data_IF_376901109590
#
_entry.id   IF_376901109590
#
_cell.length_a   1.000
_cell.length_b   1.000
_cell.length_c   1.000
_cell.angle_alpha   90.00
_cell.angle_beta   90.00
_cell.angle_gamma   90.00
#
_symmetry.space_group_name_H-M   'P 1'
#
loop_
_entity.id
_entity.type
_entity.pdbx_description
1 polymer ?
#
# COMPACT_ATOMS: atom_id res chain seq x y z
N UNK A 1 23.02 22.88 -7.73
CA UNK A 1 23.11 21.68 -7.90
C UNK A 1 21.84 20.84 -8.01
N UNK A 2 21.24 20.28 -8.97
CA UNK A 2 20.02 19.90 -8.85
C UNK A 2 19.68 18.78 -7.98
N UNK A 3 18.78 18.73 -6.98
CA UNK A 3 18.34 17.70 -6.81
C UNK A 3 17.71 16.69 -8.11
N UNK A 4 18.54 15.37 -7.85
CA UNK A 4 18.08 14.47 -8.72
C UNK A 4 17.13 13.68 -8.34
N UNK A 5 15.64 13.89 -8.90
CA UNK A 5 14.70 13.53 -8.54
C UNK A 5 15.12 11.93 -8.45
N UNK A 6 14.93 11.25 -7.42
CA UNK A 6 14.32 9.74 -6.89
C UNK A 6 13.99 9.25 -7.80
N UNK A 7 13.31 9.50 -8.66
CA UNK A 7 12.46 8.51 -9.63
C UNK A 7 13.47 8.27 -10.69
N UNK A 8 14.43 8.92 -11.25
CA UNK A 8 14.87 8.78 -12.65
C UNK A 8 16.30 7.45 -12.47
N UNK A 9 16.58 6.98 -11.02
CA UNK A 9 17.55 6.36 -11.12
C UNK A 9 17.03 4.88 -10.40
N UNK A 10 15.98 4.89 -9.92
CA UNK A 10 15.06 3.51 -9.03
C UNK A 10 14.95 2.24 -10.06
N UNK A 11 15.07 1.42 -9.68
CA UNK A 11 14.62 0.93 -10.80
C UNK A 11 13.22 0.52 -10.84
N UNK A 12 12.67 -0.26 -11.49
CA UNK A 12 10.69 -0.08 -11.93
C UNK A 12 10.27 -0.79 -10.77
N UNK A 13 9.47 0.24 -10.42
CA UNK A 13 8.54 -0.54 -9.20
C UNK A 13 7.79 -1.55 -9.40
N UNK A 14 7.52 -2.55 -8.73
CA UNK A 14 7.19 -3.92 -8.90
C UNK A 14 5.14 -3.63 -9.12
N UNK A 15 4.35 -4.82 -9.81
CA UNK A 15 3.22 -4.74 -10.45
C UNK A 15 2.92 -5.64 -9.40
N UNK A 16 1.96 -5.98 -8.84
CA UNK A 16 1.11 -6.71 -8.20
C UNK A 16 -0.21 -7.32 -8.99
N UNK A 17 -0.81 -8.61 -8.84
CA UNK A 17 -2.30 -9.05 -9.53
C UNK A 17 -2.84 -9.00 -8.67
N UNK A 18 -4.08 -8.56 -8.03
CA UNK A 18 -5.25 -8.94 -7.37
C UNK A 18 -6.26 -9.36 -8.21
N UNK A 19 -7.27 -10.10 -7.78
CA UNK A 19 -8.26 -11.28 -8.60
C UNK A 19 -9.35 -11.04 -7.28
N UNK A 20 -10.42 -10.43 -7.61
CA UNK A 20 -11.48 -10.12 -7.33
C UNK A 20 -12.49 -11.57 -6.97
N UNK A 21 -13.20 -11.98 -6.35
CA UNK A 21 -13.98 -13.08 -6.24
C UNK A 21 -15.32 -12.53 -6.19
N UNK A 22 -16.13 -13.16 -7.79
CA UNK A 22 -17.10 -12.70 -8.23
C UNK A 22 -18.10 -14.08 -7.91
N UNK A 23 -19.18 -13.93 -7.20
CA UNK A 23 -20.38 -14.47 -6.98
C UNK A 23 -20.52 -15.80 -7.90
N UNK A 24 -20.05 -15.60 -9.06
CA UNK A 24 -20.26 -16.60 -9.87
C UNK A 24 -19.23 -17.47 -10.66
N UNK A 25 -17.72 -17.20 -9.94
CA UNK A 25 -16.64 -17.59 -10.45
C UNK A 25 -16.05 -16.64 -11.57
N UNK A 26 -16.39 -16.01 -12.14
CA UNK A 26 -16.14 -14.81 -13.24
C UNK A 26 -15.52 -13.87 -12.32
N UNK A 27 -14.35 -13.66 -11.54
CA UNK A 27 -13.28 -12.58 -11.16
C UNK A 27 -12.82 -11.79 -12.38
N UNK A 28 -12.48 -10.51 -11.36
CA UNK A 28 -12.01 -9.65 -12.80
C UNK A 28 -10.88 -9.44 -11.97
N UNK A 29 -9.43 -9.64 -12.51
CA UNK A 29 -8.55 -9.27 -12.56
C UNK A 29 -8.07 -7.75 -12.53
N UNK A 30 -6.85 -7.42 -11.69
CA UNK A 30 -6.61 -5.92 -11.45
C UNK A 30 -4.85 -6.42 -11.65
N UNK A 31 -4.35 -5.05 -12.52
CA UNK A 31 -3.07 -4.61 -12.11
C UNK A 31 -3.12 -3.33 -10.88
N UNK A 32 -1.66 -3.93 -10.02
CA UNK A 32 -1.99 -3.12 -8.79
C UNK A 32 -0.23 -2.51 -8.86
N UNK A 33 -0.14 -1.41 -8.50
CA UNK A 33 0.78 -0.96 -8.28
C UNK A 33 0.97 0.49 -7.06
N UNK A 34 2.38 0.69 -6.73
CA UNK A 34 2.44 1.77 -5.56
C UNK A 34 2.77 3.23 -6.29
N UNK A 35 2.07 4.22 -5.65
CA UNK A 35 2.37 5.60 -5.86
C UNK A 35 2.85 6.40 -4.86
N UNK A 36 3.76 7.29 -4.21
CA UNK A 36 3.75 7.59 -3.10
C UNK A 36 4.05 9.12 -2.92
N UNK A 37 3.13 9.55 -2.19
CA UNK A 37 3.45 10.84 -2.23
C UNK A 37 3.65 11.47 -1.06
N UNK A 38 4.78 12.01 -0.84
CA UNK A 38 5.86 12.65 0.15
C UNK A 38 4.77 14.01 0.71
N UNK A 39 5.25 13.29 2.26
CA UNK A 39 4.81 14.19 3.16
C UNK A 39 6.23 14.89 3.81
N UNK A 40 5.95 16.71 3.74
CA UNK A 40 6.99 17.77 3.74
C UNK A 40 6.99 18.05 5.37
N UNK A 41 8.14 18.19 5.77
CA UNK A 41 8.29 19.06 7.36
C UNK A 41 8.41 20.62 6.47
N UNK A 42 7.40 21.51 7.28
CA UNK A 42 7.93 22.87 6.87
C UNK A 42 9.22 23.46 7.48
N UNK A 43 9.80 23.08 8.93
CA UNK A 43 10.50 23.33 9.51
C UNK A 43 11.86 23.22 8.83
N UNK A 44 11.98 21.33 8.24
CA UNK A 44 12.94 21.30 7.91
C UNK A 44 13.13 21.54 6.22
N UNK A 45 12.30 21.84 5.36
CA UNK A 45 11.89 21.96 3.82
C UNK A 45 12.40 20.70 3.49
N UNK A 46 11.96 19.37 3.73
CA UNK A 46 12.34 18.69 2.80
C UNK A 46 11.47 17.60 3.05
N UNK A 47 11.16 16.22 2.29
CA UNK A 47 9.79 15.35 2.99
C UNK A 47 10.54 14.28 3.70
N UNK A 48 10.07 14.02 5.23
CA UNK A 48 10.32 13.34 6.34
C UNK A 48 9.39 11.94 5.95
N UNK A 49 8.57 11.71 4.91
CA UNK A 49 7.82 10.22 4.50
C UNK A 49 7.25 10.65 3.58
N UNK A 50 7.12 9.40 3.27
CA UNK A 50 5.81 9.33 1.75
C UNK A 50 4.96 8.60 1.99
N UNK A 51 3.61 8.76 2.02
CA UNK A 51 2.63 7.79 1.86
C UNK A 51 2.43 6.70 0.33
N UNK A 52 2.18 5.36 1.04
CA UNK A 52 1.76 4.01 0.36
C UNK A 52 0.35 4.33 -0.42
N UNK A 53 0.37 4.59 -1.24
CA UNK A 53 -1.32 4.97 -2.05
C UNK A 53 -1.11 3.65 -3.45
N UNK A 54 -2.25 2.57 -3.15
CA UNK A 54 -2.86 2.14 -3.98
C UNK A 54 -2.91 2.33 -5.79
N UNK A 55 -2.67 2.19 -6.62
CA UNK A 55 -2.97 2.47 -8.06
C UNK A 55 -3.73 1.00 -8.43
N UNK A 56 -5.04 1.01 -8.88
CA UNK A 56 -5.67 -0.06 -9.48
C UNK A 56 -5.68 -0.22 -11.36
N UNK A 57 -5.43 -0.91 -12.33
CA UNK A 57 -6.01 -0.78 -13.56
C UNK A 57 -6.72 -2.14 -13.88
N UNK A 58 -7.84 -1.82 -14.46
CA UNK A 58 -8.28 -3.34 -14.62
C UNK A 58 -7.50 -4.02 -16.11
N UNK A 59 -7.62 -5.18 -15.52
CA UNK A 59 -6.70 -5.67 -16.72
C UNK A 59 -7.23 -5.95 -18.06
N UNK A 60 -8.45 -5.87 -18.39
CA UNK A 60 -9.34 -6.47 -19.81
C UNK A 60 -9.69 -5.20 -20.08
N UNK A 61 -9.83 -4.25 -19.02
CA UNK A 61 -10.40 -3.26 -20.05
C UNK A 61 -9.75 -1.62 -19.99
N UNK A 62 -8.17 -2.29 -19.53
CA UNK A 62 -7.72 -0.75 -19.35
C UNK A 62 -7.79 0.29 -18.25
N UNK A 63 -8.40 0.18 -17.64
CA UNK A 63 -9.47 1.47 -17.26
C UNK A 63 -9.24 1.54 -15.64
N UNK A 64 -8.49 2.72 -15.31
CA UNK A 64 -8.06 3.27 -13.86
C UNK A 64 -8.80 2.80 -12.69
N UNK A 65 -8.83 2.46 -11.64
CA UNK A 65 -9.64 2.25 -10.06
C UNK A 65 -9.46 2.62 -9.11
N UNK A 66 -10.62 3.39 -8.63
CA UNK A 66 -9.90 4.22 -7.59
C UNK A 66 -9.94 3.03 -6.24
N UNK A 67 -9.17 3.26 -5.27
CA UNK A 67 -9.31 2.51 -4.10
C UNK A 67 -10.05 2.05 -3.39
N UNK A 68 -11.43 2.57 -3.41
CA UNK A 68 -12.11 2.99 -2.87
C UNK A 68 -13.43 1.77 -3.32
N UNK A 69 -13.75 2.05 -5.20
CA UNK A 69 -13.36 1.01 -5.79
C UNK A 69 -12.78 -0.13 -5.96
N UNK A 70 -11.83 -0.41 -5.90
CA UNK A 70 -11.15 -1.73 -6.12
C UNK A 70 -11.38 -2.72 -4.71
N UNK A 71 -11.40 -1.84 -3.54
CA UNK A 71 -11.71 -2.47 -2.10
C UNK A 71 -13.13 -2.76 -2.28
N UNK A 72 -14.14 -2.18 -3.16
CA UNK A 72 -15.70 -2.49 -2.91
C UNK A 72 -15.43 -4.22 -3.62
N UNK A 73 -14.61 -4.70 -4.40
CA UNK A 73 -14.33 -5.69 -4.50
C UNK A 73 -13.78 -6.80 -4.17
N UNK A 74 -13.53 -6.42 -2.71
CA UNK A 74 -13.32 -7.54 -1.80
C UNK A 74 -14.39 -7.60 -0.66
N UNK A 75 -15.28 -8.51 -0.53
CA UNK A 75 -15.91 -8.66 0.50
C UNK A 75 -15.72 -8.50 1.69
N UNK A 76 -16.34 -8.15 3.04
CA UNK A 76 -15.94 -8.15 4.80
C UNK A 76 -15.46 -9.47 5.13
N UNK A 77 -14.44 -9.29 6.32
CA UNK A 77 -13.48 -10.41 6.57
C UNK A 77 -12.17 -10.62 5.54
N UNK A 78 -12.11 -11.64 5.64
CA UNK A 78 -11.30 -12.58 4.95
C UNK A 78 -10.01 -12.15 3.90
N UNK A 79 -11.29 -11.80 2.75
CA UNK A 79 -11.05 -11.33 1.51
C UNK A 79 -10.50 -9.65 1.64
N UNK A 80 -11.23 -8.81 2.41
CA UNK A 80 -10.89 -7.53 2.77
C UNK A 80 -9.90 -7.30 3.21
N UNK A 81 -8.88 -8.60 4.33
CA UNK A 81 -8.08 -8.50 4.70
C UNK A 81 -6.64 -8.65 3.97
N UNK A 82 -6.75 -9.93 3.17
CA UNK A 82 -5.98 -10.24 2.09
C UNK A 82 -5.57 -8.85 1.30
N UNK A 83 -6.28 -8.42 0.88
CA UNK A 83 -6.10 -6.82 -0.15
C UNK A 83 -5.53 -6.21 0.38
N UNK A 84 -6.05 -5.64 1.85
CA UNK A 84 -5.12 -4.68 2.48
C UNK A 84 -3.32 -4.86 2.88
N UNK A 85 -3.43 -6.26 3.31
CA UNK A 85 -2.43 -7.04 3.68
C UNK A 85 -1.46 -6.79 1.73
N UNK A 86 -1.33 -7.27 1.28
CA UNK A 86 -1.03 -7.08 -0.59
C UNK A 86 -0.47 -5.65 -0.76
N UNK A 87 -1.76 -4.85 -0.55
CA UNK A 87 -1.35 -3.50 -0.75
C UNK A 87 -0.24 -3.00 -0.17
N UNK A 88 -0.28 -3.11 1.33
CA UNK A 88 0.71 -2.82 2.39
C UNK A 88 2.39 -3.88 1.45
N UNK A 89 1.85 -4.67 1.79
CA UNK A 89 3.32 -5.62 1.31
C UNK A 89 4.01 -5.23 0.00
N UNK A 90 3.11 -4.61 -1.20
CA UNK A 90 3.74 -4.13 -2.61
C UNK A 90 4.03 -2.77 -2.42
N UNK A 91 4.03 -1.85 -1.35
CA UNK A 91 4.00 -0.46 -0.86
C UNK A 91 5.25 -0.84 0.05
N UNK A 92 5.62 -1.29 0.79
CA UNK A 92 7.13 -1.97 1.36
C UNK A 92 7.88 -2.38 0.49
N UNK A 93 7.54 -3.70 -0.32
CA UNK A 93 8.63 -3.99 -1.39
C UNK A 93 9.22 -2.82 -2.55
N UNK A 94 7.89 -1.82 -2.77
CA UNK A 94 8.28 -0.88 -4.18
C UNK A 94 9.19 0.28 -3.04
N UNK A 95 9.29 1.09 -2.02
CA UNK A 95 9.55 1.74 -1.23
C UNK A 95 11.27 1.35 -1.01
N UNK A 96 11.36 -0.24 -0.12
CA UNK A 96 12.56 -0.22 -0.42
C UNK A 96 13.56 -0.21 -1.77
N UNK A 97 13.29 -0.52 -3.44
CA UNK A 97 13.63 -0.29 -4.36
C UNK A 97 13.65 0.88 -4.48
N UNK A 98 13.16 2.06 -3.77
CA UNK A 98 13.28 3.44 -4.24
C UNK A 98 14.76 3.68 -3.40
N UNK A 99 15.70 2.99 -2.53
CA UNK A 99 16.95 3.11 -2.38
C UNK A 99 16.48 4.20 -0.84
N UNK A 100 15.31 4.56 -0.55
CA UNK A 100 15.15 5.83 0.77
C UNK A 100 15.74 5.23 1.61
N UNK A 101 16.60 5.23 2.97
CA UNK A 101 17.15 4.76 4.04
C UNK A 101 16.79 5.29 5.37
N UNK A 102 16.09 6.82 4.87
CA UNK A 102 15.88 8.02 5.95
C UNK A 102 14.27 8.68 6.17
N UNK A 103 13.42 8.18 5.07
CA UNK A 103 12.02 8.99 5.58
C UNK A 103 11.24 7.67 5.83
N UNK A 104 10.09 8.21 6.25
CA UNK A 104 8.92 7.24 6.59
C UNK A 104 8.43 6.67 5.98
N UNK A 105 7.71 5.63 6.04
CA UNK A 105 6.78 4.81 4.90
C UNK A 105 5.35 5.10 5.68
N UNK A 106 4.57 6.12 5.51
CA UNK A 106 3.28 5.87 5.78
C UNK A 106 1.92 4.53 5.11
N UNK A 107 1.60 3.94 5.96
CA UNK A 107 0.76 2.68 5.87
C UNK A 107 -0.31 2.63 5.87
N UNK A 108 -1.89 3.12 4.79
CA UNK A 108 -2.94 3.13 5.37
C UNK A 108 -3.22 1.64 6.02
N UNK A 109 -4.21 1.30 6.99
CA UNK A 109 -4.82 0.04 7.66
C UNK A 109 -6.24 0.79 7.80
N UNK A 110 -6.87 -0.48 7.26
CA UNK A 110 -8.23 -0.44 7.61
C UNK A 110 -8.42 -0.74 9.20
N UNK A 111 -9.32 0.24 10.02
CA UNK A 111 -9.41 -0.11 11.46
C UNK A 111 -10.24 -1.74 11.84
N UNK A 112 -11.27 -1.84 11.04
CA UNK A 112 -11.17 -3.32 10.93
C UNK A 112 -10.34 -4.18 10.76
N UNK A 113 -9.31 -4.35 10.08
CA UNK A 113 -7.65 -5.28 9.64
C UNK A 113 -7.36 -5.15 11.06
N UNK A 114 -7.06 -3.67 11.72
CA UNK A 114 -6.38 -3.26 12.54
C UNK A 114 -6.74 -3.88 13.90
N UNK A 115 -8.75 -3.78 13.90
CA UNK A 115 -9.18 -4.62 15.53
C UNK A 115 -8.78 -6.15 15.43
N UNK A 116 -8.94 -6.79 13.93
CA UNK A 116 -8.95 -8.21 13.91
C UNK A 116 -7.32 -8.51 14.04
N UNK A 117 -6.30 -7.41 13.42
CA UNK A 117 -4.81 -7.67 14.23
C UNK A 117 -4.55 -7.69 15.47
N UNK A 118 -5.05 -7.36 16.60
CA UNK A 118 -4.97 -7.88 18.02
C UNK A 118 -4.70 -9.21 18.33
N UNK A 119 -5.46 -9.81 17.21
CA UNK A 119 -5.23 -11.15 17.03
C UNK A 119 -3.95 -11.81 15.89
N UNK A 120 -3.91 -10.90 15.27
CA UNK A 120 -2.84 -11.09 14.18
C UNK A 120 -1.60 -10.00 13.91
N UNK A 121 -1.43 -9.21 15.19
CA UNK A 121 -0.26 -8.22 14.82
C UNK A 121 1.05 -8.65 14.50
N UNK A 122 1.22 -10.34 15.13
CA UNK A 122 2.13 -10.84 14.71
C UNK A 122 2.93 -10.91 12.71
N UNK A 123 1.30 -10.97 11.83
CA UNK A 123 1.61 -10.99 11.04
C UNK A 123 2.24 -9.42 10.30
N UNK A 124 1.68 -8.42 10.75
CA UNK A 124 2.36 -6.81 10.30
C UNK A 124 3.95 -6.79 10.66
N UNK A 125 4.37 -7.64 11.49
CA UNK A 125 5.63 -7.00 11.90
C UNK A 125 6.35 -8.51 11.28
N UNK A 126 5.42 -9.47 10.90
CA UNK A 126 6.60 -10.51 9.88
C UNK A 126 6.53 -10.13 8.68
N UNK A 127 5.25 -9.28 8.30
CA UNK A 127 5.63 -8.66 6.45
C UNK A 127 6.56 -7.39 6.83
N UNK A 128 6.73 -6.96 7.58
CA UNK A 128 7.59 -6.07 7.86
C UNK A 128 9.23 -6.74 8.11
N UNK A 129 9.15 -7.61 8.64
CA UNK A 129 10.57 -8.44 8.93
C UNK A 129 10.84 -9.49 6.86
N UNK A 130 10.06 -10.32 7.25
CA UNK A 130 10.40 -10.64 5.99
C UNK A 130 10.65 -9.95 4.40
N UNK A 131 9.96 -8.30 4.68
CA UNK A 131 10.81 -7.70 3.44
C UNK A 131 12.21 -7.20 3.94
N UNK A 132 12.57 -7.08 5.06
CA UNK A 132 13.56 -6.26 5.31
C UNK A 132 13.40 -4.82 5.78
N UNK A 133 12.24 -4.78 6.18
CA UNK A 133 12.41 -2.81 6.53
C UNK A 133 12.13 -2.64 7.59
N UNK A 134 12.95 -2.10 8.23
CA UNK A 134 13.06 -1.16 9.49
C UNK A 134 11.29 -0.75 9.90
N UNK A 135 11.20 -1.72 11.03
CA UNK A 135 9.77 -1.43 11.88
C UNK A 135 9.59 0.01 12.21
N UNK A 136 11.05 0.74 13.02
CA UNK A 136 10.86 2.27 13.04
C UNK A 136 11.15 3.05 12.26
N UNK A 137 10.34 2.74 11.58
CA UNK A 137 10.24 3.48 9.85
C UNK A 137 9.07 3.70 9.40
N UNK A 138 8.48 3.01 9.83
CA UNK A 138 6.82 2.67 9.62
C UNK A 138 5.67 3.84 10.50
N UNK A 139 5.33 4.55 9.99
CA UNK A 139 4.02 5.28 10.82
C UNK A 139 2.64 4.46 9.55
N UNK A 140 1.76 3.62 10.75
CA UNK A 140 0.84 3.48 10.35
C UNK A 140 -0.42 4.55 10.63
N UNK A 141 -1.23 4.55 9.42
CA UNK A 141 -2.69 5.75 9.15
C UNK A 141 -4.17 5.09 9.38
N UNK A 142 -4.36 5.30 10.54
CA UNK A 142 -5.92 4.34 10.21
C UNK A 142 -7.09 4.99 9.48
N UNK A 143 -7.26 4.89 8.20
CA UNK A 143 -8.55 5.22 7.59
C UNK A 143 -9.59 5.19 8.36
N UNK A 144 -10.53 6.31 8.50
CA UNK A 144 -11.70 6.60 8.55
C UNK A 144 -12.80 6.38 7.56
N UNK A 145 -13.23 4.97 7.89
CA UNK A 145 -14.47 4.76 7.13
C UNK A 145 -15.67 5.73 7.37
N UNK A 146 -16.88 6.08 6.35
CA UNK A 146 -18.09 6.93 6.72
C UNK A 146 -18.44 5.60 7.95
N UNK A 147 -19.40 5.76 8.90
CA UNK A 147 -19.93 5.44 9.60
C UNK A 147 -21.20 5.06 8.92
N UNK A 148 -21.08 3.68 8.13
CA UNK A 148 -22.78 3.46 8.08
C UNK A 148 -23.80 2.95 9.17
#
# INVERSE_FOLDING_TARGET
MGAVNMVDLSPPLLLDKYYSQGERGEGDEFSLSSHFQPIYSLTHRRPIGYEGLIRAVHSASGRRVEPLELFSTAPRGEARIRLDRQCRALHVRNFQRLGNTRSWLFLNVDPRVASESLRYAPFFLKMLQSNGFPTHRVAVELIETPFE
#
